data_IF_084367071459
#
_entry.id   IF_084367071459
#
_cell.length_a   1.000
_cell.length_b   1.000
_cell.length_c   1.000
_cell.angle_alpha   90.00
_cell.angle_beta   90.00
_cell.angle_gamma   90.00
#
_symmetry.space_group_name_H-M   'P 1'
#
loop_
_entity.id
_entity.type
_entity.pdbx_description
1 polymer ?
#
# COMPACT_ATOMS: atom_id res chain seq x y z
N UNK A 1 36.10 18.12 -6.17
CA UNK A 1 35.99 17.73 -5.00
C UNK A 1 34.51 18.10 -4.18
N UNK A 2 34.18 19.30 -4.33
CA UNK A 2 32.92 19.55 -3.69
C UNK A 2 31.41 18.47 -3.28
N UNK A 3 31.56 18.38 -5.02
CA UNK A 3 29.84 17.54 -5.31
C UNK A 3 30.08 16.31 -3.96
N UNK A 4 31.26 15.15 -3.77
CA UNK A 4 31.57 13.95 -2.88
C UNK A 4 30.56 14.57 -1.73
N UNK A 5 31.15 15.72 -0.93
CA UNK A 5 30.56 16.50 0.13
C UNK A 5 29.56 16.58 0.32
N UNK A 6 29.06 16.67 -0.68
CA UNK A 6 27.57 17.27 -0.64
C UNK A 6 26.50 16.32 -0.49
N UNK A 7 26.82 15.00 -1.77
CA UNK A 7 25.94 13.91 -1.77
C UNK A 7 26.12 12.86 -0.03
N UNK A 8 27.32 13.22 0.33
CA UNK A 8 27.65 12.82 1.90
C UNK A 8 26.75 13.51 2.77
N UNK A 9 26.77 14.53 3.01
CA UNK A 9 25.87 15.24 3.97
C UNK A 9 23.94 15.33 3.75
N UNK A 10 24.17 15.08 2.31
CA UNK A 10 22.70 14.74 2.02
C UNK A 10 22.03 13.41 2.57
N UNK A 11 23.01 12.34 2.62
CA UNK A 11 22.45 11.06 3.14
C UNK A 11 22.30 11.13 4.83
N UNK A 12 23.29 11.98 4.90
CA UNK A 12 23.81 12.18 6.72
C UNK A 12 22.40 12.60 6.96
N UNK A 13 21.84 14.17 6.49
CA UNK A 13 20.86 14.48 7.08
C UNK A 13 19.43 13.76 7.13
N UNK A 14 19.18 13.31 5.52
CA UNK A 14 18.38 12.56 5.42
C UNK A 14 18.22 11.42 6.34
N UNK A 15 19.44 10.56 6.34
CA UNK A 15 19.54 9.67 7.81
C UNK A 15 19.28 10.07 8.84
N UNK A 16 19.28 11.58 9.45
CA UNK A 16 18.69 11.48 10.35
C UNK A 16 17.44 11.79 10.60
N UNK A 17 17.17 12.65 9.73
CA UNK A 17 15.23 13.18 9.66
C UNK A 17 14.58 12.11 9.37
N UNK A 18 14.59 10.59 8.98
CA UNK A 18 14.31 9.63 8.87
C UNK A 18 14.21 9.10 9.87
N UNK A 19 15.37 8.39 10.28
CA UNK A 19 15.07 8.03 11.78
C UNK A 19 14.40 8.46 12.82
N UNK A 20 14.63 9.79 13.33
CA UNK A 20 14.18 10.46 13.99
C UNK A 20 13.16 9.77 14.67
N UNK A 21 11.93 10.29 13.67
CA UNK A 21 10.82 9.68 13.92
C UNK A 21 10.05 7.95 13.47
N UNK A 22 11.35 7.50 13.25
CA UNK A 22 10.85 6.14 13.23
C UNK A 22 11.36 5.80 14.60
N UNK A 23 11.94 6.13 15.72
CA UNK A 23 12.61 5.58 16.62
C UNK A 23 11.48 6.17 17.61
N UNK A 24 11.25 7.32 17.40
CA UNK A 24 10.50 8.10 18.72
C UNK A 24 9.14 7.65 18.92
N UNK A 25 8.28 7.03 17.70
CA UNK A 25 7.12 6.69 18.05
C UNK A 25 7.44 5.28 19.06
N UNK A 26 8.36 4.51 18.92
CA UNK A 26 9.11 3.13 18.89
C UNK A 26 9.20 3.35 20.93
N UNK A 27 10.18 4.38 21.16
CA UNK A 27 10.71 4.67 22.46
C UNK A 27 9.54 5.44 23.19
N UNK A 28 8.63 6.42 22.52
CA UNK A 28 7.76 7.11 23.67
C UNK A 28 6.62 6.08 23.38
N UNK A 29 5.79 5.21 22.88
CA UNK A 29 5.10 4.19 22.77
C UNK A 29 5.37 3.07 24.33
N UNK A 30 6.61 2.46 24.46
CA UNK A 30 7.06 2.13 25.76
C UNK A 30 6.95 2.57 27.13
N UNK A 31 5.95 3.61 27.21
CA UNK A 31 5.44 4.35 28.26
C UNK A 31 3.80 3.85 28.31
N UNK A 32 3.67 2.88 29.35
CA UNK A 32 2.66 2.38 29.81
C UNK A 32 1.12 3.39 29.92
N UNK A 33 0.44 3.31 28.63
CA UNK A 33 -0.87 3.92 28.52
C UNK A 33 -1.64 2.70 29.13
N UNK A 34 -2.11 2.42 30.16
CA UNK A 34 -2.89 1.27 30.86
C UNK A 34 -4.28 1.29 29.99
N UNK A 35 -5.12 2.38 29.15
CA UNK A 35 -6.48 2.34 28.41
C UNK A 35 -6.42 1.24 27.67
N UNK A 36 -7.11 0.20 27.27
CA UNK A 36 -7.21 -0.74 26.24
C UNK A 36 -7.78 -0.08 25.07
N UNK A 37 -8.35 0.60 25.09
CA UNK A 37 -9.09 2.06 24.10
C UNK A 37 -8.09 2.44 22.84
N UNK A 38 -6.84 3.18 23.42
CA UNK A 38 -5.66 3.71 22.81
C UNK A 38 -4.99 2.64 21.78
N UNK A 39 -4.64 1.44 22.83
CA UNK A 39 -3.85 0.38 22.34
C UNK A 39 -4.49 -0.29 20.69
N UNK A 40 -5.78 -0.41 20.95
CA UNK A 40 -6.78 -0.83 19.82
C UNK A 40 -7.06 -0.03 18.89
N UNK A 41 -6.90 1.40 19.60
CA UNK A 41 -7.02 2.13 18.34
C UNK A 41 -5.77 2.24 17.21
N UNK A 42 -5.04 2.16 18.22
CA UNK A 42 -3.29 2.79 17.37
C UNK A 42 -2.80 1.54 16.58
N UNK A 43 -3.41 0.24 17.00
CA UNK A 43 -3.19 -1.04 16.17
C UNK A 43 -4.15 -1.22 15.24
N UNK A 44 -5.29 -0.83 14.88
CA UNK A 44 -6.22 -0.78 13.87
C UNK A 44 -6.38 0.62 12.97
N UNK A 45 -5.78 1.41 13.37
CA UNK A 45 -5.90 2.36 12.40
C UNK A 45 -5.01 2.70 11.39
N UNK A 46 -3.65 1.84 11.68
CA UNK A 46 -2.61 1.68 10.35
C UNK A 46 -3.55 1.09 9.53
N UNK A 47 -3.66 -0.19 9.51
CA UNK A 47 -4.35 -1.38 8.65
C UNK A 47 -5.80 -0.66 7.93
N UNK A 48 -6.68 -0.01 8.87
CA UNK A 48 -7.50 0.83 8.23
C UNK A 48 -7.55 1.88 7.30
N UNK A 49 -6.56 3.01 7.58
CA UNK A 49 -5.62 3.90 6.88
C UNK A 49 -5.01 3.35 5.55
N UNK A 50 -4.07 2.42 5.92
CA UNK A 50 -3.82 1.39 4.40
C UNK A 50 -5.01 0.94 3.67
N UNK A 51 -5.80 0.44 4.02
CA UNK A 51 -7.07 -0.09 3.39
C UNK A 51 -7.43 0.73 2.73
N UNK A 52 -7.64 2.26 3.42
CA UNK A 52 -8.88 3.41 2.60
C UNK A 52 -7.67 4.26 1.78
N UNK A 53 -6.66 4.37 2.11
CA UNK A 53 -5.23 4.76 1.04
C UNK A 53 -5.17 3.95 -0.38
N UNK A 54 -5.48 2.59 -0.35
CA UNK A 54 -5.51 1.69 -1.45
C UNK A 54 -6.34 1.09 -1.96
N UNK A 55 -7.32 1.23 -1.27
CA UNK A 55 -8.98 0.64 -1.88
C UNK A 55 -9.12 1.93 -2.90
N UNK A 56 -9.65 2.98 -3.15
CA UNK A 56 -9.81 4.09 -4.25
C UNK A 56 -8.66 4.02 -5.08
N UNK A 57 -7.53 3.75 -4.76
CA UNK A 57 -6.42 3.40 -5.89
C UNK A 57 -6.45 2.43 -6.53
N UNK A 58 -6.87 1.44 -5.78
CA UNK A 58 -6.89 0.21 -6.62
C UNK A 58 -7.99 -0.02 -8.00
N UNK A 59 -9.43 0.98 -7.18
CA UNK A 59 -10.58 1.36 -8.24
C UNK A 59 -10.45 2.53 -9.26
N UNK A 60 -9.28 3.29 -9.18
CA UNK A 60 -9.21 4.26 -10.32
C UNK A 60 -8.26 4.12 -11.37
N UNK A 61 -6.91 2.78 -10.85
CA UNK A 61 -5.74 2.33 -11.50
C UNK A 61 -6.45 2.50 -12.70
N UNK A 62 -7.69 2.31 -13.63
CA UNK A 62 -8.07 1.17 -14.88
C UNK A 62 -9.13 2.41 -15.32
N UNK A 63 -9.36 2.43 -16.79
CA UNK A 63 -9.99 3.12 -17.79
C UNK A 63 -11.46 2.82 -17.29
N UNK A 64 -11.94 1.47 -17.36
CA UNK A 64 -13.12 1.06 -17.02
C UNK A 64 -13.27 0.59 -15.00
N UNK A 65 -14.47 1.08 -14.31
CA UNK A 65 -14.20 0.98 -13.15
C UNK A 65 -14.97 -0.62 -13.04
N UNK A 66 -15.31 -1.05 -14.46
CA UNK A 66 -15.69 -2.90 -14.18
C UNK A 66 -14.82 -3.51 -13.90
N UNK A 67 -13.80 -3.02 -14.99
CA UNK A 67 -12.38 -4.47 -15.28
C UNK A 67 -11.50 -4.07 -13.42
N UNK A 68 -11.39 -2.81 -12.59
CA UNK A 68 -10.93 -2.41 -11.56
C UNK A 68 -11.52 -3.68 -10.69
N UNK A 69 -13.20 -3.69 -10.46
CA UNK A 69 -13.60 -4.37 -9.41
C UNK A 69 -13.50 -6.18 -10.48
N UNK A 70 -13.31 -6.62 -11.02
CA UNK A 70 -13.20 -7.90 -11.15
C UNK A 70 -11.89 -8.03 -10.83
N UNK A 71 -10.62 -7.30 -11.15
CA UNK A 71 -9.71 -7.50 -10.79
C UNK A 71 -9.07 -7.63 -8.97
N UNK A 72 -10.27 -6.60 -8.39
CA UNK A 72 -10.45 -6.59 -7.18
C UNK A 72 -10.81 -7.94 -6.67
N UNK A 73 -11.87 -8.61 -7.39
CA UNK A 73 -12.46 -9.60 -6.81
C UNK A 73 -11.60 -11.02 -7.02
N UNK A 74 -10.80 -10.77 -8.08
CA UNK A 74 -9.64 -11.65 -7.91
C UNK A 74 -8.91 -11.88 -7.32
N UNK A 75 -8.07 -10.68 -6.84
CA UNK A 75 -7.11 -10.69 -6.07
C UNK A 75 -7.57 -10.83 -4.79
N UNK A 76 -8.75 -10.11 -3.85
CA UNK A 76 -9.32 -10.45 -2.75
C UNK A 76 -9.52 -12.01 -2.71
N UNK A 77 -9.73 -13.22 -3.81
CA UNK A 77 -10.21 -14.40 -3.22
C UNK A 77 -8.96 -15.02 -3.34
N UNK A 78 -7.79 -14.68 -4.41
CA UNK A 78 -6.37 -15.70 -3.95
C UNK A 78 -5.98 -14.89 -2.61
N UNK A 79 -6.12 -13.88 -2.25
CA UNK A 79 -5.20 -13.60 -1.29
C UNK A 79 -5.99 -14.11 0.12
N UNK A 80 -7.43 -14.48 0.17
CA UNK A 80 -8.07 -15.30 1.12
C UNK A 80 -7.38 -16.90 1.25
N UNK A 81 -7.12 -17.36 0.09
CA UNK A 81 -6.56 -18.74 -0.30
C UNK A 81 -5.20 -18.59 0.48
N UNK A 82 -4.53 -17.57 1.47
CA UNK A 82 -3.02 -17.67 1.77
C UNK A 82 -2.12 -17.34 0.64
N UNK A 83 -2.50 -16.73 -0.57
CA UNK A 83 -1.40 -16.75 -1.61
C UNK A 83 -0.47 -15.91 -1.44
N UNK A 84 0.69 -16.10 -1.79
CA UNK A 84 1.78 -14.86 -1.91
C UNK A 84 1.60 -13.95 -2.43
N UNK A 85 2.09 -12.44 -2.02
CA UNK A 85 1.72 -11.66 -2.27
C UNK A 85 2.39 -11.30 -3.84
N UNK A 86 3.34 -11.50 -4.35
CA UNK A 86 3.47 -11.96 -6.07
C UNK A 86 2.48 -12.59 -6.81
N UNK A 87 2.15 -13.69 -6.74
CA UNK A 87 1.31 -14.71 -7.17
C UNK A 87 -0.56 -13.96 -7.21
N UNK A 88 -0.71 -13.30 -6.21
CA UNK A 88 -1.78 -12.10 -6.09
C UNK A 88 -1.58 -11.40 -7.25
N UNK A 89 -0.67 -10.21 -7.30
CA UNK A 89 -0.07 -9.31 -7.85
C UNK A 89 -0.46 -9.73 -9.27
N UNK A 90 0.60 -10.88 -9.81
CA UNK A 90 0.15 -11.39 -11.09
C UNK A 90 -1.20 -11.48 -11.85
N UNK A 91 -2.31 -12.17 -10.96
CA UNK A 91 -3.22 -12.75 -11.42
C UNK A 91 -4.33 -11.85 -11.20
N UNK A 92 -4.26 -10.47 -10.48
CA UNK A 92 -5.19 -9.36 -10.43
C UNK A 92 -4.60 -8.74 -11.88
N UNK A 93 -3.06 -8.81 -12.32
CA UNK A 93 -3.00 -7.78 -13.19
C UNK A 93 -3.72 -8.54 -14.52
N UNK A 94 -3.00 -10.40 -14.35
CA UNK A 94 -3.73 -10.56 -15.73
C UNK A 94 -5.46 -10.84 -16.31
N UNK A 95 -6.17 -10.58 -15.06
CA UNK A 95 -7.19 -10.67 -14.88
C UNK A 95 -7.77 -9.26 -15.46
N UNK A 96 -6.98 -8.10 -14.59
CA UNK A 96 -7.59 -6.68 -15.69
C UNK A 96 -7.09 -6.48 -16.84
N UNK A 97 -5.84 -7.02 -17.63
CA UNK A 97 -5.76 -6.75 -18.41
C UNK A 97 -6.08 -7.60 -19.23
N UNK A 98 -7.31 -8.60 -19.11
CA UNK A 98 -7.59 -9.23 -20.21
C UNK A 98 -9.40 -8.98 -20.17
N UNK A 99 -9.50 -8.55 -19.23
CA UNK A 99 -11.19 -7.83 -18.94
C UNK A 99 -10.73 -6.10 -19.67
N UNK A 100 -10.18 -5.44 -19.63
CA UNK A 100 -9.54 -4.25 -20.00
C UNK A 100 -9.70 -4.55 -21.78
N UNK A 101 -8.94 -5.75 -22.50
CA UNK A 101 -8.66 -5.94 -23.83
C UNK A 101 -10.04 -6.44 -24.11
N UNK A 102 -10.74 -7.57 -23.23
CA UNK A 102 -12.22 -7.23 -23.75
C UNK A 102 -13.07 -6.46 -24.02
N UNK A 103 -13.39 -5.47 -22.86
CA UNK A 103 -14.36 -4.48 -22.91
C UNK A 103 -13.52 -3.64 -24.29
N UNK A 104 -12.12 -3.32 -24.12
CA UNK A 104 -12.21 -2.57 -25.82
C UNK A 104 -12.51 -2.90 -27.06
N UNK A 105 -12.59 -4.63 -26.99
CA UNK A 105 -12.88 -5.12 -28.14
C UNK A 105 -14.59 -5.21 -28.44
N UNK A 106 -15.23 -5.03 -27.38
CA UNK A 106 -16.46 -4.90 -26.98
C UNK A 106 -17.05 -3.48 -27.43
N UNK A 107 -15.77 -2.66 -27.83
CA UNK A 107 -16.58 -1.24 -27.84
C UNK A 107 -17.53 -0.19 -27.38
N UNK A 108 -16.93 -0.81 -25.85
CA UNK A 108 -17.16 0.59 -24.61
C UNK A 108 -16.14 1.52 -24.59
N UNK A 109 -15.32 1.69 -25.28
CA UNK A 109 -14.57 3.10 -24.90
C UNK A 109 -14.82 4.08 -26.29
#
# INVERSE_FOLDING_TARGET
MRVWTYWLSAIAVMAIVTYIPRVLPLSLVRHRTENRFLKSFLYYMPFAVLGAMTFPSLLYATAAPVSALFGMAAALLMAFFGASLLPVALVSTIVVFLTEQIMNLLGFL
#
